data_IF_468396226727
#
_entry.id   IF_468396226727
#
_cell.length_a   1.000
_cell.length_b   1.000
_cell.length_c   1.000
_cell.angle_alpha   90.00
_cell.angle_beta   90.00
_cell.angle_gamma   90.00
#
_symmetry.space_group_name_H-M   'P 1'
#
loop_
_entity.id
_entity.type
_entity.pdbx_description
1 polymer ?
#
# COMPACT_ATOMS: atom_id res chain seq x y z
N UNK A 1 22.44 -5.20 -28.66
CA UNK A 1 21.27 -3.82 -28.47
C UNK A 1 20.19 -4.24 -28.01
N UNK A 2 19.27 -5.81 -28.09
CA UNK A 2 18.51 -6.18 -27.81
C UNK A 2 18.31 -6.46 -26.08
N UNK A 3 19.33 -6.11 -25.47
CA UNK A 3 19.04 -6.63 -23.84
C UNK A 3 18.99 -4.78 -23.24
N UNK A 4 19.45 -3.82 -23.99
CA UNK A 4 19.14 -2.56 -23.44
C UNK A 4 17.53 -2.24 -23.98
N UNK A 5 17.05 -2.53 -24.69
CA UNK A 5 16.05 -2.28 -25.11
C UNK A 5 14.71 -3.00 -24.30
N UNK A 6 15.62 -4.09 -23.83
CA UNK A 6 14.56 -4.89 -22.97
C UNK A 6 14.51 -4.25 -21.39
N UNK A 7 15.37 -3.65 -21.21
CA UNK A 7 15.61 -2.97 -19.81
C UNK A 7 14.50 -1.66 -19.92
N UNK A 8 14.69 -0.89 -21.10
CA UNK A 8 14.00 0.21 -20.77
C UNK A 8 12.41 0.15 -20.99
N UNK A 9 12.32 -1.35 -21.88
CA UNK A 9 10.29 -1.81 -21.69
C UNK A 9 9.60 -2.33 -20.37
N UNK A 10 10.75 -2.46 -19.56
CA UNK A 10 10.31 -2.69 -17.78
C UNK A 10 9.62 -1.48 -17.28
N UNK A 11 8.64 -1.86 -16.41
CA UNK A 11 8.19 -0.33 -15.36
C UNK A 11 8.94 0.46 -14.63
N UNK A 12 9.82 -0.27 -14.21
CA UNK A 12 10.87 0.15 -12.92
C UNK A 12 12.41 0.47 -13.24
N UNK A 13 13.11 1.49 -12.79
CA UNK A 13 14.48 1.74 -13.26
C UNK A 13 15.35 0.68 -12.54
N UNK A 14 15.73 -0.07 -12.89
CA UNK A 14 16.94 -0.66 -12.16
C UNK A 14 18.21 0.00 -12.18
N UNK A 15 18.70 0.30 -11.24
CA UNK A 15 19.76 1.00 -10.38
C UNK A 15 20.95 -0.14 -9.97
N UNK A 16 22.28 0.73 -9.91
CA UNK A 16 23.10 -0.17 -9.26
C UNK A 16 23.39 -1.28 -7.64
N UNK A 17 22.38 -0.73 -7.13
CA UNK A 17 22.28 -1.18 -5.96
C UNK A 17 20.87 -2.67 -6.26
N UNK A 18 20.39 -3.02 -7.58
CA UNK A 18 19.08 -3.92 -7.61
C UNK A 18 20.20 -5.26 -8.24
N UNK A 19 19.83 -5.92 -7.23
CA UNK A 19 20.55 -7.31 -8.00
C UNK A 19 20.11 -7.11 -9.33
N UNK A 20 21.31 -7.37 -10.29
CA UNK A 20 20.79 -7.74 -11.48
C UNK A 20 21.43 -9.04 -11.88
N UNK A 21 20.04 -9.97 -11.29
CA UNK A 21 19.85 -11.35 -11.85
C UNK A 21 18.94 -11.06 -13.43
N UNK A 22 19.06 -11.55 -14.34
CA UNK A 22 18.66 -11.64 -15.58
C UNK A 22 17.12 -11.79 -15.64
N UNK A 23 16.87 -12.87 -14.14
CA UNK A 23 15.48 -12.90 -14.29
C UNK A 23 15.02 -12.96 -12.78
N UNK A 24 14.11 -12.40 -12.41
CA UNK A 24 13.28 -12.24 -11.25
C UNK A 24 14.07 -13.63 -10.25
N UNK A 25 13.76 -13.27 -8.81
CA UNK A 25 13.96 -14.33 -8.23
C UNK A 25 12.03 -15.07 -8.13
N UNK A 26 12.38 -16.69 -7.96
CA UNK A 26 10.86 -16.99 -7.59
C UNK A 26 10.07 -16.92 -6.18
N UNK A 27 9.14 -16.40 -5.83
CA UNK A 27 8.71 -15.82 -4.67
C UNK A 27 7.06 -14.88 -4.93
N UNK A 28 6.64 -14.89 -4.36
CA UNK A 28 5.21 -14.38 -3.91
C UNK A 28 5.11 -12.74 -3.28
N UNK A 29 5.38 -12.08 -4.09
CA UNK A 29 5.17 -10.01 -3.79
C UNK A 29 3.61 -10.03 -3.99
N UNK A 30 3.36 -9.34 -2.69
CA UNK A 30 1.98 -8.81 -2.63
C UNK A 30 2.31 -7.11 -2.54
N UNK A 31 1.41 -6.21 -3.74
CA UNK A 31 1.27 -5.04 -3.21
C UNK A 31 0.04 -4.31 -2.65
N UNK A 32 -0.16 -3.39 -2.22
CA UNK A 32 -1.33 -2.87 -1.56
C UNK A 32 -1.21 -1.45 -1.54
N UNK A 33 -1.93 -1.11 -2.50
CA UNK A 33 -2.18 0.76 -2.80
C UNK A 33 -2.31 1.82 -1.99
N UNK A 34 -2.61 3.05 -1.91
CA UNK A 34 -2.63 3.91 -1.56
C UNK A 34 -4.39 3.97 -1.84
N UNK A 35 -5.03 4.95 -0.69
CA UNK A 35 -6.47 5.31 -0.69
C UNK A 35 -6.87 5.65 0.28
N UNK A 36 -6.98 5.99 1.42
CA UNK A 36 -7.15 6.42 2.40
C UNK A 36 -7.87 5.15 3.53
N UNK A 37 -9.07 5.61 4.12
CA UNK A 37 -9.30 4.27 4.70
C UNK A 37 -10.12 3.10 3.87
N UNK A 38 -10.64 3.79 2.31
CA UNK A 38 -10.99 2.55 1.55
C UNK A 38 -10.04 1.82 1.40
N UNK A 39 -8.58 2.00 0.98
CA UNK A 39 -7.50 1.39 0.89
C UNK A 39 -7.51 0.54 1.79
N UNK A 40 -7.43 0.82 3.02
CA UNK A 40 -7.31 0.11 4.23
C UNK A 40 -8.04 -1.08 4.53
N UNK A 41 -9.78 -1.00 4.19
CA UNK A 41 -10.66 -1.74 4.40
C UNK A 41 -10.70 -2.48 3.71
N UNK A 42 -10.36 -2.35 1.91
CA UNK A 42 -10.00 -2.99 0.95
C UNK A 42 -9.39 -4.04 1.17
N UNK A 43 -8.42 -3.77 1.64
CA UNK A 43 -7.02 -4.83 1.69
C UNK A 43 -7.21 -5.45 2.81
N UNK A 44 -7.90 -5.00 3.94
CA UNK A 44 -8.00 -6.12 4.78
C UNK A 44 -8.73 -6.97 4.52
N UNK A 45 -9.93 -6.95 3.98
CA UNK A 45 -10.32 -8.25 3.34
C UNK A 45 -9.57 -8.49 2.21
N UNK A 46 -8.61 -8.19 1.18
CA UNK A 46 -7.85 -9.45 0.90
C UNK A 46 -6.85 -9.96 1.53
N UNK A 47 -6.40 -9.44 2.44
CA UNK A 47 -5.74 -10.38 3.54
C UNK A 47 -6.18 -11.39 4.09
N UNK A 48 -7.55 -11.21 4.37
CA UNK A 48 -8.23 -12.24 5.46
C UNK A 48 -8.44 -13.19 3.96
N UNK A 49 -8.44 -13.00 3.04
CA UNK A 49 -8.71 -14.10 2.10
C UNK A 49 -7.27 -14.94 1.89
N UNK A 50 -6.63 -14.36 1.86
CA UNK A 50 -5.02 -15.04 1.48
C UNK A 50 -4.88 -15.37 2.67
N UNK A 51 -5.10 -15.13 3.69
CA UNK A 51 -5.07 -15.78 5.03
C UNK A 51 -5.38 -16.86 4.90
N UNK A 52 -7.01 -17.12 4.73
CA UNK A 52 -7.54 -18.94 4.43
C UNK A 52 -7.05 -19.70 3.33
N UNK A 53 -6.29 -18.89 2.37
CA UNK A 53 -5.88 -19.97 0.74
C UNK A 53 -4.88 -20.45 1.57
N UNK A 54 -3.94 -20.15 2.65
CA UNK A 54 -2.84 -20.16 3.13
C UNK A 54 -1.91 -19.59 2.26
N UNK A 55 -2.14 -18.86 0.93
CA UNK A 55 -1.14 -17.70 0.74
C UNK A 55 -0.53 -17.00 1.47
N UNK A 56 -0.94 -16.33 2.21
CA UNK A 56 -0.25 -15.31 3.12
C UNK A 56 1.29 -15.79 4.18
N UNK A 57 1.62 -17.28 4.28
CA UNK A 57 2.49 -17.48 4.20
C UNK A 57 3.83 -17.67 3.09
N UNK A 58 3.37 -18.63 1.81
CA UNK A 58 3.94 -18.31 0.90
C UNK A 58 4.94 -16.71 0.54
N UNK A 59 4.17 -15.49 1.18
CA UNK A 59 4.34 -14.19 0.55
C UNK A 59 5.92 -14.10 1.14
N UNK A 60 6.69 -13.79 -0.07
CA UNK A 60 8.40 -13.23 0.55
C UNK A 60 8.09 -11.64 0.94
N UNK A 61 7.53 -10.88 0.48
CA UNK A 61 7.40 -9.11 0.54
C UNK A 61 5.65 -8.84 0.33
N UNK A 62 5.81 -7.79 1.32
CA UNK A 62 4.67 -7.09 1.04
C UNK A 62 4.73 -5.56 0.77
N UNK A 63 4.53 -4.62 -0.11
CA UNK A 63 4.97 -3.26 -0.37
C UNK A 63 3.86 -2.53 -0.33
N UNK A 64 3.88 -1.54 0.31
CA UNK A 64 2.71 -1.21 0.81
C UNK A 64 3.10 0.23 0.80
N UNK A 65 1.91 0.90 0.29
CA UNK A 65 1.31 2.66 0.44
C UNK A 65 0.47 3.30 0.97
N UNK A 66 0.12 4.11 2.20
CA UNK A 66 -0.40 5.04 1.89
C UNK A 66 -1.69 4.58 3.01
N UNK A 67 -2.84 4.32 2.93
CA UNK A 67 -3.85 3.16 3.87
C UNK A 67 -3.48 1.83 3.50
N UNK A 68 -2.76 1.23 2.36
CA UNK A 68 -2.46 0.02 2.34
C UNK A 68 -1.36 -0.47 3.43
N UNK A 69 -0.60 0.70 3.97
CA UNK A 69 0.36 0.91 4.88
C UNK A 69 -0.23 0.75 6.37
N UNK A 70 -1.57 0.87 6.38
CA UNK A 70 -1.72 0.93 7.20
C UNK A 70 -2.16 -0.64 7.83
N UNK A 71 -3.01 -1.19 6.81
CA UNK A 71 -3.12 -2.81 6.94
C UNK A 71 -2.18 -3.90 7.29
N UNK A 72 -0.93 -3.41 6.24
CA UNK A 72 0.01 -4.01 6.17
C UNK A 72 0.70 -3.92 7.62
N UNK A 73 1.29 -2.85 7.77
CA UNK A 73 1.55 -2.55 9.51
C UNK A 73 0.46 -3.01 10.88
N UNK A 74 -0.26 -3.24 10.70
CA UNK A 74 -1.33 -3.79 11.56
C UNK A 74 -1.42 -5.43 11.21
N UNK A 75 -1.27 -6.05 10.00
CA UNK A 75 -0.57 -7.90 9.71
C UNK A 75 0.41 -8.29 10.22
N UNK A 76 1.77 -6.85 9.98
CA UNK A 76 2.58 -7.37 9.83
C UNK A 76 2.66 -7.62 11.73
N UNK A 77 2.04 -6.69 12.76
CA UNK A 77 2.41 -6.85 14.37
C UNK A 77 1.68 -8.22 15.03
N UNK A 78 0.67 -8.97 13.91
CA UNK A 78 0.52 -10.23 14.16
C UNK A 78 0.98 -10.80 13.49
N UNK A 79 1.86 -11.33 12.90
CA UNK A 79 2.31 -12.52 11.57
C UNK A 79 2.45 -13.64 12.08
N UNK A 80 2.76 -13.92 13.49
CA UNK A 80 3.20 -15.02 14.05
C UNK A 80 1.82 -15.79 14.35
N UNK A 81 0.91 -15.20 14.60
CA UNK A 81 -0.87 -15.43 14.83
C UNK A 81 -1.72 -16.11 13.96
N UNK A 82 -1.17 -15.61 12.29
CA UNK A 82 -1.30 -15.67 10.90
C UNK A 82 -1.43 -16.67 10.65
N UNK A 83 -0.21 -17.69 11.22
CA UNK A 83 0.17 -18.70 10.83
C UNK A 83 -0.87 -19.86 10.78
N UNK A 84 -2.31 -20.16 10.88
CA UNK A 84 -2.83 -21.02 10.89
C UNK A 84 -4.26 -21.23 9.83
N UNK A 85 -4.06 -20.81 8.29
CA UNK A 85 -5.32 -20.22 7.70
C UNK A 85 -6.47 -21.00 8.06
N UNK A 86 -7.11 -22.26 9.05
CA UNK A 86 -8.27 -22.63 9.26
C UNK A 86 -8.75 -21.44 10.55
N UNK A 87 -7.87 -20.77 10.96
CA UNK A 87 -7.95 -19.97 12.20
C UNK A 87 -8.19 -18.26 11.92
N UNK A 88 -9.15 -18.39 11.45
CA UNK A 88 -9.92 -17.30 10.61
C UNK A 88 -10.64 -16.11 11.68
N UNK A 89 -10.83 -16.70 13.03
CA UNK A 89 -11.07 -16.19 13.90
C UNK A 89 -9.88 -14.86 14.81
N UNK A 90 -8.62 -15.63 14.36
CA UNK A 90 -7.71 -15.09 14.63
C UNK A 90 -7.48 -13.85 13.66
N UNK A 91 -7.44 -13.98 12.50
CA UNK A 91 -7.37 -12.88 11.38
C UNK A 91 -8.65 -12.10 12.10
N UNK A 92 -9.52 -12.14 12.07
CA UNK A 92 -11.08 -11.28 12.35
C UNK A 92 -10.59 -10.80 13.63
N UNK A 93 -10.24 -10.96 15.34
CA UNK A 93 -9.70 -10.13 16.27
C UNK A 93 -8.90 -9.26 16.39
N UNK A 94 -7.75 -9.87 15.29
CA UNK A 94 -6.23 -9.22 15.63
C UNK A 94 -5.80 -8.55 14.96
N UNK A 95 -6.60 -8.61 13.22
CA UNK A 95 -6.52 -7.42 12.26
C UNK A 95 -7.58 -7.02 11.40
N UNK A 96 -8.31 -7.54 11.66
CA UNK A 96 -9.82 -6.39 11.27
C UNK A 96 -10.50 -5.91 11.71
N UNK A 97 -11.02 -6.26 13.23
CA UNK A 97 -11.24 -5.28 14.08
C UNK A 97 -10.67 -4.34 14.41
N UNK A 98 -9.55 -4.28 14.94
CA UNK A 98 -8.21 -3.20 15.37
C UNK A 98 -8.79 -1.88 14.17
N UNK A 99 -8.69 -2.59 12.86
CA UNK A 99 -8.64 -1.60 11.65
C UNK A 99 -10.07 -1.47 11.37
N UNK A 100 -11.23 -1.76 11.59
CA UNK A 100 -12.59 -1.77 11.42
C UNK A 100 -12.78 -0.55 12.41
N UNK A 101 -12.18 -0.70 13.83
CA UNK A 101 -12.25 0.32 15.25
C UNK A 101 -11.47 1.53 14.59
N UNK A 102 -10.42 1.28 14.00
CA UNK A 102 -9.83 3.12 13.73
C UNK A 102 -10.69 3.44 12.70
N UNK A 103 -11.20 2.88 11.39
CA UNK A 103 -12.28 3.21 10.35
C UNK A 103 -13.20 4.18 11.02
N UNK A 104 -13.91 4.19 12.54
CA UNK A 104 -14.61 4.37 12.91
C UNK A 104 -14.65 5.76 13.56
N UNK A 105 -13.49 5.99 13.59
CA UNK A 105 -12.83 7.65 14.00
C UNK A 105 -12.20 8.68 12.64
N UNK A 106 -12.56 9.57 12.93
CA UNK A 106 -12.00 10.45 12.11
C UNK A 106 -10.77 11.07 12.37
N UNK A 107 -10.07 11.10 11.70
CA UNK A 107 -8.26 11.78 11.63
C UNK A 107 -8.75 13.01 11.47
N UNK A 108 -9.70 14.10 12.90
CA UNK A 108 -9.55 15.51 11.95
C UNK A 108 -8.26 15.93 12.07
N UNK A 109 -7.86 15.89 10.97
CA UNK A 109 -6.46 17.18 9.83
C UNK A 109 -6.46 18.43 10.61
N UNK A 110 -7.88 18.89 10.15
CA UNK A 110 -7.59 20.32 10.78
C UNK A 110 -7.94 21.01 12.32
N UNK A 111 -8.81 19.64 13.34
CA UNK A 111 -8.23 19.96 14.35
C UNK A 111 -7.00 20.03 15.41
N UNK A 112 -6.41 18.96 14.60
CA UNK A 112 -4.92 18.54 14.50
C UNK A 112 -3.95 19.68 14.22
N UNK A 113 -4.02 19.92 13.29
CA UNK A 113 -3.26 21.15 12.40
C UNK A 113 -4.20 22.91 13.68
N UNK A 114 -4.40 22.80 13.76
CA UNK A 114 -5.03 23.88 15.28
C UNK A 114 -4.23 23.92 16.30
N UNK A 115 -3.93 22.67 16.53
CA UNK A 115 -3.18 22.06 17.90
C UNK A 115 -2.27 22.29 18.09
N UNK A 116 -1.70 22.79 17.24
CA UNK A 116 -0.69 22.79 16.92
C UNK A 116 0.28 24.42 16.68
N UNK A 117 1.10 24.57 17.57
CA UNK A 117 1.84 25.62 17.33
C UNK A 117 3.32 25.11 16.87
N UNK A 118 3.86 25.70 16.39
CA UNK A 118 5.42 25.37 15.57
C UNK A 118 6.03 25.17 16.79
N UNK A 119 6.81 23.93 16.61
CA UNK A 119 6.96 23.00 15.38
C UNK A 119 6.55 21.75 15.35
N UNK A 120 5.31 21.66 15.51
CA UNK A 120 4.70 20.06 14.76
C UNK A 120 3.86 20.26 13.38
N UNK A 121 4.21 18.91 12.73
CA UNK A 121 3.55 18.89 11.03
C UNK A 121 2.38 17.88 11.69
N UNK A 122 1.56 17.95 10.31
CA UNK A 122 0.30 17.16 10.22
C UNK A 122 0.87 15.82 10.39
N UNK A 123 1.51 15.52 9.41
CA UNK A 123 2.19 14.17 10.26
C UNK A 123 2.72 13.73 11.63
N UNK A 124 2.63 14.22 12.02
CA UNK A 124 3.07 13.87 13.06
C UNK A 124 2.20 13.40 14.05
N UNK A 125 0.56 14.46 14.28
CA UNK A 125 -0.17 13.66 14.58
C UNK A 125 -1.07 13.16 14.14
N UNK A 126 -0.82 12.91 12.91
CA UNK A 126 -1.22 11.19 12.23
C UNK A 126 -0.51 9.92 12.59
N UNK A 127 0.79 10.60 12.88
CA UNK A 127 1.62 9.16 13.43
C UNK A 127 0.84 9.27 14.97
N UNK A 128 0.63 10.30 15.80
CA UNK A 128 0.58 9.79 17.24
C UNK A 128 -1.29 9.49 17.20
N UNK A 129 -2.05 9.33 15.93
CA UNK A 129 -3.02 8.60 16.11
C UNK A 129 -3.40 7.49 16.22
N UNK A 130 -2.01 6.68 14.53
CA UNK A 130 -2.14 5.86 14.33
C UNK A 130 -1.30 4.74 15.94
N UNK A 131 -0.39 5.57 16.49
CA UNK A 131 0.26 4.67 17.79
C UNK A 131 -0.79 4.62 18.98
N UNK A 132 -1.66 5.97 18.61
CA UNK A 132 -2.69 5.36 19.93
C UNK A 132 -3.79 4.61 20.07
N UNK A 133 -4.35 4.36 17.92
CA UNK A 133 -5.39 3.76 18.10
C UNK A 133 -4.91 2.01 17.26
N UNK A 134 -3.89 2.11 17.01
CA UNK A 134 -3.91 0.47 16.26
C UNK A 134 -2.43 -0.11 16.43
N UNK A 135 -1.30 0.56 16.41
CA UNK A 135 0.26 0.25 16.57
C UNK A 135 0.81 0.43 18.29
N UNK A 136 0.51 0.88 18.58
CA UNK A 136 1.06 1.05 20.24
C UNK A 136 2.40 1.68 20.09
N UNK A 137 3.57 1.17 20.87
CA UNK A 137 4.97 2.13 20.92
C UNK A 137 5.53 0.92 20.27
N UNK A 138 5.09 0.57 19.24
CA UNK A 138 5.43 -0.51 18.11
C UNK A 138 7.28 0.65 17.56
N UNK A 139 8.19 -0.35 16.85
CA UNK A 139 8.83 0.38 16.01
C UNK A 139 8.88 -0.75 14.82
N UNK A 140 10.14 -0.45 13.52
CA UNK A 140 10.51 -1.18 12.46
C UNK A 140 11.14 -2.26 12.98
N UNK A 141 11.50 -2.68 14.16
CA UNK A 141 11.88 -3.94 14.71
C UNK A 141 11.20 -4.93 15.33
N UNK A 142 10.03 -4.39 15.17
CA UNK A 142 8.67 -5.40 15.81
C UNK A 142 8.51 -6.17 14.49
N UNK A 143 8.47 -5.62 13.15
CA UNK A 143 8.18 -5.98 12.38
C UNK A 143 8.94 -7.95 12.09
N UNK A 144 8.16 -8.71 11.42
CA UNK A 144 8.72 -9.88 11.49
C UNK A 144 10.00 -10.52 10.18
N UNK A 145 10.90 -11.23 10.14
CA UNK A 145 11.76 -10.83 9.19
C UNK A 145 11.29 -11.61 7.79
N UNK A 146 10.48 -12.40 7.75
CA UNK A 146 9.90 -12.89 6.69
C UNK A 146 8.18 -12.90 6.50
N UNK A 147 7.91 -12.23 5.72
CA UNK A 147 8.11 -11.45 4.48
C UNK A 147 8.56 -10.48 5.06
N UNK A 148 9.13 -9.92 3.65
CA UNK A 148 9.87 -8.43 4.21
C UNK A 148 8.32 -7.54 3.84
N UNK A 149 8.25 -6.81 5.05
CA UNK A 149 7.64 -5.60 4.93
C UNK A 149 8.28 -4.18 4.50
N UNK A 150 7.58 -3.98 3.38
CA UNK A 150 8.22 -2.94 2.98
C UNK A 150 7.25 -1.50 2.28
N UNK A 151 7.33 -0.72 3.73
CA UNK A 151 6.41 0.57 3.94
C UNK A 151 7.15 1.55 2.59
N UNK A 152 6.29 2.25 1.97
CA UNK A 152 7.08 3.31 0.65
C UNK A 152 6.44 4.49 0.90
N UNK A 153 7.27 5.32 0.91
CA UNK A 153 7.28 7.05 0.67
C UNK A 153 7.98 7.48 -0.73
N UNK A 154 7.83 8.91 -0.38
CA UNK A 154 8.62 9.19 -1.42
C UNK A 154 8.88 10.53 -1.27
N UNK A 155 10.75 10.57 -1.34
CA UNK A 155 11.43 11.49 -1.04
C UNK A 155 11.40 12.70 -1.88
N UNK A 156 10.88 13.65 -1.48
CA UNK A 156 10.91 15.04 -2.37
C UNK A 156 12.08 16.03 -2.78
N UNK A 157 13.19 15.24 -1.56
CA UNK A 157 14.28 15.89 -2.46
C UNK A 157 15.00 15.51 -3.47
N UNK A 158 15.34 14.35 -3.14
CA UNK A 158 15.78 13.24 -4.60
C UNK A 158 15.09 12.91 -5.72
N UNK A 159 13.64 12.89 -5.08
CA UNK A 159 12.83 12.34 -6.17
C UNK A 159 12.39 10.87 -6.42
N UNK A 160 12.97 10.01 -5.57
CA UNK A 160 12.76 8.55 -5.45
C UNK A 160 12.52 7.96 -4.39
N UNK A 161 11.94 6.48 -4.19
CA UNK A 161 11.46 5.71 -3.16
C UNK A 161 12.19 6.12 -1.71
N UNK A 162 11.55 6.56 -0.47
CA UNK A 162 12.03 6.16 0.67
C UNK A 162 11.50 4.71 1.01
N UNK A 163 12.13 3.68 1.24
CA UNK A 163 11.33 2.66 1.89
C UNK A 163 11.90 2.17 3.41
N UNK A 164 11.22 2.38 4.12
CA UNK A 164 11.67 1.85 5.61
C UNK A 164 10.65 0.33 5.58
N UNK A 165 11.81 -0.83 6.58
CA UNK A 165 11.63 -1.99 6.37
C UNK A 165 12.10 -2.17 7.88
N UNK A 166 12.61 -3.50 8.44
CA UNK A 166 13.11 -3.69 9.58
C UNK A 166 14.60 -3.71 9.87
N UNK A 167 14.95 -4.45 8.81
CA UNK A 167 16.26 -4.42 8.27
C UNK A 167 17.51 -3.26 7.73
N UNK A 168 16.30 -1.82 7.29
CA UNK A 168 16.61 -0.59 6.33
C UNK A 168 16.01 0.13 6.35
N UNK A 169 16.16 1.58 6.70
CA UNK A 169 15.41 2.55 6.00
C UNK A 169 16.64 2.57 4.48
N UNK A 170 15.58 3.11 3.78
CA UNK A 170 16.91 4.08 2.34
C UNK A 170 16.00 4.01 1.46
N UNK A 171 17.15 5.00 0.53
CA UNK A 171 16.69 5.85 -0.61
C UNK A 171 18.38 5.55 -1.34
N UNK A 172 17.79 5.00 -2.52
CA UNK A 172 18.94 4.33 -3.68
C UNK A 172 19.68 6.33 -3.74
N UNK A 173 19.72 7.37 -3.69
CA UNK A 173 20.43 8.41 -4.14
C UNK A 173 21.22 8.90 -3.07
N UNK A 174 20.44 8.37 -1.65
CA UNK A 174 20.95 9.39 -0.81
C UNK A 174 21.39 8.32 0.25
N UNK A 175 21.37 7.38 0.28
CA UNK A 175 21.80 6.21 1.78
C UNK A 175 20.90 5.22 2.27
N UNK A 176 21.45 4.14 2.65
CA UNK A 176 20.28 3.21 3.71
C UNK A 176 21.41 3.29 5.38
N UNK A 177 20.14 3.67 6.05
CA UNK A 177 20.42 3.77 7.32
C UNK A 177 19.51 1.84 7.93
N UNK A 178 20.99 1.15 8.26
CA UNK A 178 20.61 -0.21 9.04
C UNK A 178 20.01 0.15 10.24
N UNK A 179 19.25 -1.54 10.29
CA UNK A 179 18.73 -1.46 11.51
C UNK A 179 17.61 -0.61 12.32
N UNK A 180 16.67 0.12 11.61
CA UNK A 180 16.26 1.59 12.48
C UNK A 180 14.94 1.19 12.93
N UNK A 181 15.38 1.93 14.38
CA UNK A 181 14.37 1.93 15.33
C UNK A 181 13.05 2.82 15.14
N UNK A 182 13.02 2.97 14.47
CA UNK A 182 12.12 4.82 14.00
C UNK A 182 11.08 3.54 14.53
N UNK A 183 9.67 4.83 14.84
CA UNK A 183 8.44 4.46 15.20
C UNK A 183 7.37 3.78 13.93
N UNK A 184 6.97 3.06 14.28
CA UNK A 184 5.90 1.88 12.91
C UNK A 184 5.29 3.04 12.85
N UNK A 185 4.29 3.58 13.30
CA UNK A 185 3.46 4.83 13.19
C UNK A 185 3.84 5.84 12.49
N UNK A 186 5.18 6.42 12.82
CA UNK A 186 5.96 7.24 11.91
C UNK A 186 5.94 6.96 10.74
N UNK A 187 6.53 5.33 10.02
CA UNK A 187 6.79 4.95 8.91
C UNK A 187 5.41 4.65 8.53
N UNK A 188 4.57 4.62 9.08
CA UNK A 188 3.08 4.70 8.16
C UNK A 188 2.49 5.88 8.14
N UNK A 189 2.44 6.92 9.13
CA UNK A 189 2.46 8.57 9.00
C UNK A 189 2.66 8.83 7.12
N UNK A 190 3.91 8.64 7.44
CA UNK A 190 5.06 9.32 6.40
C UNK A 190 4.54 8.48 5.13
N UNK A 191 4.36 7.37 4.65
CA UNK A 191 3.57 6.73 3.43
C UNK A 191 2.32 7.36 3.53
N UNK A 192 1.38 7.78 4.04
CA UNK A 192 0.33 8.39 4.33
C UNK A 192 -0.09 9.87 4.11
N UNK A 193 1.64 10.88 4.03
CA UNK A 193 1.51 12.34 4.18
C UNK A 193 1.21 12.52 2.82
N UNK A 194 -0.13 12.39 2.65
CA UNK A 194 -0.54 13.26 0.72
C UNK A 194 -0.72 14.94 0.83
N UNK A 195 0.09 15.48 -0.21
CA UNK A 195 -0.18 16.87 -0.57
C UNK A 195 -1.35 17.47 -0.35
N UNK A 196 -1.74 18.65 -0.01
CA UNK A 196 -1.10 19.43 0.14
C UNK A 196 -1.35 19.14 1.85
N UNK A 197 -2.17 18.76 2.48
CA UNK A 197 -2.05 19.30 4.15
C UNK A 197 -1.56 18.23 4.83
N UNK A 198 -1.12 16.66 4.34
CA UNK A 198 -0.47 16.33 5.23
C UNK A 198 1.31 16.37 5.10
N UNK A 199 1.31 16.41 4.01
CA UNK A 199 2.73 16.54 3.47
C UNK A 199 3.32 18.10 4.03
N UNK A 200 4.51 18.06 3.91
CA UNK A 200 5.68 17.06 4.24
C UNK A 200 5.56 16.52 5.41
N UNK A 201 6.21 15.38 5.43
CA UNK A 201 6.48 14.59 6.87
C UNK A 201 8.72 14.72 6.60
N UNK A 202 9.17 15.99 7.67
CA UNK A 202 10.33 15.42 7.98
C UNK A 202 10.78 14.68 8.83
N UNK A 203 11.73 13.84 8.36
CA UNK A 203 12.53 13.50 9.70
C UNK A 203 13.45 13.93 9.76
N UNK A 204 14.90 13.71 10.64
CA UNK A 204 15.76 13.97 10.92
C UNK A 204 16.76 12.89 11.50
N UNK A 205 17.99 13.02 11.15
CA UNK A 205 19.11 11.75 11.34
C UNK A 205 20.41 12.50 11.44
N UNK A 206 21.46 12.19 12.04
CA UNK A 206 22.44 12.83 12.13
C UNK A 206 23.03 11.84 10.86
N UNK A 207 24.19 12.45 10.42
CA UNK A 207 24.92 11.66 8.78
C UNK A 207 25.34 10.47 9.21
N UNK A 208 25.95 10.08 10.55
CA UNK A 208 26.86 9.26 10.71
C UNK A 208 25.78 8.03 10.64
N UNK A 209 24.52 7.92 10.97
CA UNK A 209 23.65 6.73 10.70
C UNK A 209 23.59 6.42 9.76
N UNK A 210 24.10 6.64 8.39
CA UNK A 210 23.75 6.39 6.94
C UNK A 210 25.25 5.50 6.93
N UNK A 211 25.14 4.14 6.04
CA UNK A 211 25.89 3.36 5.63
C UNK A 211 27.04 3.89 5.26
N UNK A 212 28.28 3.69 5.19
CA UNK A 212 28.86 3.76 4.35
C UNK A 212 28.94 3.15 2.79
N UNK A 213 28.63 1.48 3.22
CA UNK A 213 28.61 0.63 2.06
C UNK A 213 27.81 1.07 0.87
N UNK A 214 26.75 1.89 1.39
CA UNK A 214 25.08 1.63 0.29
C UNK A 214 25.65 2.78 -0.63
N UNK A 215 25.81 2.26 -1.97
CA UNK A 215 25.97 3.12 -3.14
C UNK A 215 24.86 4.39 -3.26
N UNK A 216 25.14 5.09 -2.43
CA UNK A 216 24.64 6.28 -2.16
C UNK A 216 25.16 7.16 -3.09
N UNK A 217 24.15 8.14 -4.49
CA UNK A 217 24.58 9.10 -5.44
C UNK A 217 25.45 10.47 -4.66
N UNK A 218 24.19 10.90 -3.91
CA UNK A 218 24.61 12.13 -3.38
C UNK A 218 24.62 11.91 -1.52
N UNK A 219 26.02 12.19 -1.38
CA UNK A 219 25.94 12.23 0.39
C UNK A 219 25.83 13.32 1.21
N UNK A 220 25.60 14.21 0.78
CA UNK A 220 25.51 15.55 0.84
C UNK A 220 24.84 15.50 1.93
N UNK A 221 24.73 16.66 3.34
CA UNK A 221 23.94 17.15 4.95
C UNK A 221 22.53 16.97 4.23
N UNK A 222 22.59 17.92 3.84
CA UNK A 222 21.41 18.53 3.62
C UNK A 222 20.33 17.43 2.99
N UNK A 223 20.70 16.24 2.30
CA UNK A 223 19.95 15.30 1.63
C UNK A 223 20.27 14.04 3.05
N UNK A 224 20.78 14.15 4.00
CA UNK A 224 20.90 13.07 4.79
C UNK A 224 20.39 13.43 6.52
N UNK A 225 20.50 14.57 6.66
CA UNK A 225 20.30 15.53 8.01
C UNK A 225 18.79 15.52 8.31
N UNK A 226 17.79 15.86 7.37
CA UNK A 226 16.86 16.53 7.07
C UNK A 226 15.64 15.78 5.43
N UNK A 227 14.86 14.33 5.93
CA UNK A 227 14.30 13.64 4.86
C UNK A 227 13.07 14.14 4.87
N UNK A 228 12.73 14.90 3.46
CA UNK A 228 11.56 15.56 3.00
C UNK A 228 11.21 14.01 2.70
N UNK A 229 9.63 14.01 2.90
CA UNK A 229 8.56 12.78 2.65
C UNK A 229 7.46 13.28 2.29
N UNK A 230 7.08 12.74 1.76
CA UNK A 230 5.41 12.60 1.12
C UNK A 230 4.59 11.31 0.85
N UNK A 231 3.48 11.30 0.70
CA UNK A 231 2.57 9.58 0.50
C UNK A 231 3.51 9.23 -1.28
N UNK A 232 3.52 7.93 -0.74
CA UNK A 232 4.22 6.88 -1.85
C UNK A 232 3.19 6.72 -3.16
N UNK A 233 2.31 7.63 -3.43
CA UNK A 233 1.31 7.31 -4.41
C UNK A 233 1.81 8.29 -5.16
N UNK A 234 2.68 9.61 -4.37
CA UNK A 234 3.02 10.73 -5.50
C UNK A 234 4.12 9.65 -6.38
N UNK A 235 4.57 8.73 -6.33
CA UNK A 235 6.21 8.06 -6.99
C UNK A 235 5.20 6.67 -7.75
N UNK A 236 4.92 6.27 -6.99
CA UNK A 236 4.10 4.43 -7.15
C UNK A 236 3.22 4.56 -5.84
N UNK A 237 2.25 4.52 -6.75
CA UNK A 237 0.53 4.21 -5.68
C UNK A 237 0.27 3.14 -5.60
N UNK A 238 0.83 1.80 -6.78
CA UNK A 238 0.58 0.00 -6.38
C UNK A 238 1.28 -0.25 -5.46
N UNK A 239 3.03 0.39 -4.88
CA UNK A 239 3.82 -0.55 -4.19
C UNK A 239 4.18 -1.28 -5.39
N UNK A 240 4.56 -1.35 -6.69
CA UNK A 240 4.79 -2.00 -7.65
C UNK A 240 6.59 -2.32 -7.80
N UNK A 241 6.92 -1.23 -7.63
CA UNK A 241 8.69 -1.00 -7.48
C UNK A 241 9.40 -1.92 -7.01
N UNK A 242 8.73 -1.86 -5.49
CA UNK A 242 10.02 -2.82 -5.28
C UNK A 242 9.81 -4.31 -5.41
N UNK A 243 8.47 -4.56 -5.43
CA UNK A 243 8.13 -6.37 -5.76
C UNK A 243 8.54 -6.71 -7.38
N UNK A 244 8.22 -5.78 -8.20
CA UNK A 244 8.81 -5.62 -9.48
C UNK A 244 10.09 -6.15 -9.65
N UNK A 245 11.17 -5.35 -9.02
CA UNK A 245 12.72 -5.37 -9.34
C UNK A 245 12.96 -7.00 -8.55
N UNK A 246 12.42 -7.96 -7.52
CA UNK A 246 12.57 -9.12 -7.40
C UNK A 246 11.95 -9.80 -7.64
N UNK A 247 10.77 -10.08 -7.51
CA UNK A 247 10.00 -11.22 -7.57
C UNK A 247 9.42 -11.56 -8.82
N UNK A 248 9.11 -12.51 -9.38
CA UNK A 248 8.12 -13.44 -10.59
C UNK A 248 6.53 -13.54 -10.57
N UNK A 249 6.50 -13.80 -9.51
CA UNK A 249 4.85 -13.46 -9.05
C UNK A 249 4.66 -12.11 -8.07
N UNK A 250 3.80 -11.46 -8.87
CA UNK A 250 3.05 -10.32 -8.42
C UNK A 250 1.38 -10.35 -8.00
N UNK A 251 0.70 -10.36 -7.10
CA UNK A 251 0.06 -10.45 -6.00
C UNK A 251 -0.45 -8.07 -6.38
N UNK A 252 -1.26 -7.76 -7.04
CA UNK A 252 -1.33 -6.57 -6.47
C UNK A 252 -2.92 -6.12 -6.19
N UNK A 253 -3.17 -5.38 -5.51
CA UNK A 253 -4.37 -5.03 -4.44
C UNK A 253 -4.29 -3.21 -5.05
N UNK A 254 -5.39 -3.17 -5.90
CA UNK A 254 -5.55 -1.94 -6.09
C UNK A 254 -6.78 -1.17 -5.17
N UNK A 255 -6.71 -0.17 -4.83
CA UNK A 255 -7.61 0.66 -3.46
C UNK A 255 -7.84 2.36 -4.40
N UNK A 256 -7.07 2.67 -5.71
CA UNK A 256 -7.10 4.13 -6.30
C UNK A 256 -8.35 4.29 -6.73
N UNK A 257 -9.11 5.12 -6.26
CA UNK A 257 -10.54 5.34 -6.99
C UNK A 257 -10.56 5.83 -8.21
N UNK A 258 -11.70 5.17 -9.13
CA UNK A 258 -11.45 4.96 -10.51
C UNK A 258 -11.86 6.91 -10.81
N UNK A 259 -11.69 7.50 -11.82
CA UNK A 259 -11.13 9.03 -12.35
C UNK A 259 -12.91 9.13 -12.57
N UNK A 260 -13.55 10.21 -11.99
CA UNK A 260 -14.66 10.97 -12.40
C UNK A 260 -14.69 11.44 -13.28
N UNK A 261 -15.43 11.62 -14.14
CA UNK A 261 -16.34 12.71 -14.84
C UNK A 261 -17.17 13.38 -14.57
N UNK A 262 -16.36 14.88 -14.80
CA UNK A 262 -17.14 15.82 -13.91
C UNK A 262 -18.16 16.45 -14.69
N UNK A 263 -19.30 17.24 -14.92
CA UNK A 263 -19.93 17.87 -15.74
C UNK A 263 -19.69 19.62 -15.29
N UNK A 264 -18.86 20.07 -14.55
CA UNK A 264 -18.13 21.14 -13.92
C UNK A 264 -16.88 20.83 -12.98
N UNK A 265 -15.83 21.88 -13.43
CA UNK A 265 -14.96 21.74 -12.76
C UNK A 265 -14.48 22.99 -11.78
N UNK A 266 -14.25 23.03 -10.90
CA UNK A 266 -14.10 24.42 -9.75
C UNK A 266 -12.64 24.85 -10.19
N UNK A 267 -13.15 26.34 -10.86
CA UNK A 267 -11.88 27.45 -11.36
C UNK A 267 -11.52 27.65 -11.01
N UNK A 268 -11.07 27.91 -9.48
CA UNK A 268 -9.93 28.18 -8.41
C UNK A 268 -8.94 27.28 -8.17
N UNK A 269 -7.99 28.15 -8.34
CA UNK A 269 -6.38 27.68 -8.32
C UNK A 269 -6.19 26.06 -7.42
N UNK A 270 -6.85 26.22 -6.30
CA UNK A 270 -6.03 25.39 -5.44
C UNK A 270 -6.99 23.92 -5.77
N UNK A 271 -8.26 24.46 -6.35
CA UNK A 271 -9.46 23.03 -6.55
C UNK A 271 -8.50 22.43 -7.96
N UNK A 272 -8.33 23.68 -8.66
CA UNK A 272 -7.11 23.40 -10.17
C UNK A 272 -6.39 22.22 -10.07
N UNK A 273 -5.10 22.96 -8.71
CA UNK A 273 -4.33 22.18 -8.67
C UNK A 273 -4.59 21.02 -8.39
N UNK A 274 -5.24 20.44 -7.04
CA UNK A 274 -5.48 19.32 -6.90
C UNK A 274 -6.19 18.23 -7.96
N UNK A 275 -7.27 18.95 -8.78
CA UNK A 275 -7.63 18.18 -9.86
C UNK A 275 -6.43 17.76 -10.63
N UNK A 276 -5.50 18.45 -10.79
CA UNK A 276 -4.13 18.04 -11.63
C UNK A 276 -3.14 17.08 -11.53
N UNK A 277 -3.03 17.33 -9.78
CA UNK A 277 -2.37 16.17 -9.03
C UNK A 277 -2.54 14.91 -9.07
N UNK A 278 -4.39 14.53 -8.88
CA UNK A 278 -5.30 13.39 -9.68
C UNK A 278 -5.27 12.86 -10.84
N UNK A 279 -5.45 13.84 -11.34
CA UNK A 279 -5.09 13.68 -12.98
C UNK A 279 -4.29 12.96 -13.31
N UNK A 280 -2.61 13.31 -13.48
CA UNK A 280 -1.36 12.84 -13.26
C UNK A 280 -1.58 11.65 -12.53
N UNK A 281 -1.84 11.42 -11.24
CA UNK A 281 -1.40 10.17 -9.98
C UNK A 281 -2.45 9.30 -11.35
N UNK A 282 -3.79 9.12 -11.18
CA UNK A 282 -4.47 8.26 -12.05
C UNK A 282 -4.24 7.92 -13.19
N UNK A 283 -3.40 8.74 -14.06
CA UNK A 283 -2.60 8.29 -15.50
C UNK A 283 -1.61 6.85 -15.04
N UNK A 284 -0.38 7.78 -13.96
CA UNK A 284 0.22 6.87 -13.68
C UNK A 284 0.11 5.70 -13.36
N UNK A 285 -0.91 5.74 -12.25
CA UNK A 285 -1.57 4.22 -12.12
C UNK A 285 -2.01 3.08 -12.76
N UNK A 286 -2.91 4.07 -13.97
CA UNK A 286 -3.73 3.24 -15.11
C UNK A 286 -2.40 2.64 -16.21
N UNK A 287 -1.35 3.70 -16.20
CA UNK A 287 -0.06 3.03 -16.94
C UNK A 287 0.39 1.70 -16.65
N UNK A 288 0.58 2.06 -15.07
CA UNK A 288 1.51 0.82 -14.24
C UNK A 288 0.64 -0.18 -14.27
N UNK A 289 -0.52 -0.34 -14.02
CA UNK A 289 -1.78 -1.17 -14.29
C UNK A 289 -1.84 -1.95 -15.38
N UNK A 290 -1.62 -1.34 -16.62
CA UNK A 290 -1.65 -1.91 -17.92
C UNK A 290 -0.21 -2.81 -18.11
N UNK A 291 0.51 -1.82 -17.86
CA UNK A 291 2.12 -2.71 -17.65
C UNK A 291 1.73 -4.16 -17.00
N UNK A 292 1.81 -4.10 -15.63
CA UNK A 292 1.71 -5.75 -14.92
C UNK A 292 0.98 -6.65 -15.58
N UNK A 293 -0.94 -5.61 -16.25
CA UNK A 293 -1.63 -6.92 -16.60
C UNK A 293 -0.75 -7.31 -18.03
N UNK A 294 -0.12 -6.68 -18.88
CA UNK A 294 0.67 -7.28 -19.84
C UNK A 294 1.55 -8.03 -19.81
N UNK A 295 2.77 -7.89 -18.45
CA UNK A 295 3.53 -8.42 -18.18
C UNK A 295 2.92 -10.18 -17.54
N UNK A 296 1.41 -10.11 -17.27
CA UNK A 296 0.80 -11.63 -17.41
C UNK A 296 0.69 -12.28 -17.97
N UNK A 297 0.05 -11.65 -19.41
CA UNK A 297 -0.17 -12.02 -20.52
C UNK A 297 0.73 -12.41 -21.49
N UNK A 298 1.96 -11.95 -21.05
CA UNK A 298 3.01 -11.94 -21.99
C UNK A 298 4.17 -13.52 -21.23
N UNK A 299 3.51 -13.66 -20.52
CA UNK A 299 4.29 -14.40 -19.10
C UNK A 299 5.62 -14.15 -18.83
N UNK A 300 5.68 -12.88 -18.61
CA UNK A 300 7.43 -12.04 -17.73
C UNK A 300 7.20 -12.12 -16.76
N UNK A 301 5.88 -11.83 -16.13
CA UNK A 301 5.44 -11.96 -14.77
C UNK A 301 4.74 -13.03 -14.79
N UNK A 302 4.21 -13.32 -13.46
CA UNK A 302 2.92 -14.68 -12.90
C UNK A 302 2.35 -13.59 -12.05
N UNK A 303 0.84 -14.16 -11.70
CA UNK A 303 0.59 -13.15 -10.53
C UNK A 303 -0.77 -12.89 -11.36
N UNK A 304 -1.22 -12.43 -10.38
CA UNK A 304 -3.25 -11.71 -10.47
C UNK A 304 -3.15 -9.77 -10.01
N UNK A 305 -4.53 -9.78 -10.39
CA UNK A 305 -4.25 -8.50 -10.08
C UNK A 305 -6.07 -8.11 -9.81
N UNK A 306 -6.28 -7.40 -8.38
CA UNK A 306 -7.76 -6.98 -8.24
C UNK A 306 -7.48 -5.24 -8.20
N UNK A 307 -8.81 -4.93 -8.41
CA UNK A 307 -8.99 -3.34 -8.09
C UNK A 307 -10.41 -3.00 -7.38
N UNK A 308 -9.96 -2.30 -6.33
CA UNK A 308 -11.71 -1.66 -5.95
C UNK A 308 -13.10 -1.52 -6.90
N UNK A 309 -12.84 -0.89 -8.31
CA UNK A 309 -13.45 -0.50 -9.33
C UNK A 309 -13.40 -1.83 -10.38
N UNK A 310 -13.22 -2.73 -10.03
CA UNK A 310 -13.18 -3.97 -10.66
C UNK A 310 -14.43 -4.62 -10.72
N UNK A 311 -14.95 -5.30 -11.46
CA UNK A 311 -16.52 -6.31 -11.21
C UNK A 311 -15.87 -7.59 -11.68
N UNK A 312 -16.85 -8.50 -10.85
CA UNK A 312 -16.23 -10.08 -10.62
C UNK A 312 -16.68 -10.71 -12.20
N UNK A 313 -17.71 -10.35 -13.06
CA UNK A 313 -17.75 -10.97 -14.17
C UNK A 313 -16.44 -10.41 -14.94
N UNK A 314 -15.57 -9.80 -14.97
CA UNK A 314 -14.75 -9.02 -15.59
C UNK A 314 -13.43 -10.31 -15.73
N UNK A 315 -13.73 -11.27 -14.91
CA UNK A 315 -12.42 -12.08 -14.60
C UNK A 315 -12.78 -13.38 -15.28
N UNK A 316 -14.34 -13.55 -15.87
CA UNK A 316 -14.82 -14.89 -16.41
C UNK A 316 -14.96 -16.09 -15.46
N UNK A 317 -14.55 -15.97 -14.23
CA UNK A 317 -14.82 -17.43 -13.24
C UNK A 317 -16.29 -17.65 -13.45
N UNK A 318 -17.10 -18.93 -13.73
CA UNK A 318 -18.30 -19.07 -13.76
C UNK A 318 -19.00 -19.48 -12.33
N UNK A 319 -18.27 -20.05 -11.61
CA UNK A 319 -18.75 -19.84 -9.79
C UNK A 319 -17.78 -18.42 -9.13
N UNK A 320 -17.97 -17.18 -8.70
CA UNK A 320 -17.34 -16.19 -8.04
C UNK A 320 -17.91 -16.38 -7.16
N UNK A 321 -18.16 -15.38 -6.14
CA UNK A 321 -18.76 -14.95 -4.88
C UNK A 321 -19.28 -13.79 -5.74
N UNK A 322 -20.90 -13.78 -5.48
CA UNK A 322 -21.93 -12.39 -6.06
C UNK A 322 -21.64 -11.71 -5.00
N UNK A 323 -21.36 -10.31 -6.00
CA UNK A 323 -21.11 -9.03 -4.74
C UNK A 323 -21.99 -7.91 -5.82
N UNK A 324 -23.34 -7.60 -5.18
CA UNK A 324 -23.87 -6.40 -5.82
C UNK A 324 -23.34 -5.33 -6.95
N UNK A 325 -23.20 -4.98 -8.35
CA UNK A 325 -22.49 -4.48 -8.93
C UNK A 325 -22.69 -3.21 -8.36
N UNK A 326 -23.96 -2.38 -8.30
CA UNK A 326 -24.11 -0.78 -7.68
C UNK A 326 -23.24 -0.90 -6.66
N UNK A 327 -23.57 -1.72 -5.28
CA UNK A 327 -22.30 -1.77 -4.15
C UNK A 327 -21.38 -1.22 -4.59
N UNK A 328 -20.46 -2.58 -5.14
CA UNK A 328 -19.02 -2.09 -5.52
C UNK A 328 -18.51 -0.91 -6.07
N UNK A 329 -19.54 -0.13 -6.79
CA UNK A 329 -19.46 0.67 -7.60
C UNK A 329 -19.62 1.84 -6.55
N UNK A 330 -20.27 1.85 -5.64
CA UNK A 330 -20.63 3.14 -4.45
C UNK A 330 -19.25 2.70 -3.53
N UNK A 331 -18.88 1.73 -3.32
CA UNK A 331 -17.70 1.49 -2.59
C UNK A 331 -16.45 2.10 -3.25
N UNK A 332 -16.40 1.53 -4.44
CA UNK A 332 -15.25 2.28 -5.16
C UNK A 332 -15.14 3.91 -5.32
N UNK A 333 -16.74 4.37 -5.27
CA UNK A 333 -16.26 5.91 -5.34
C UNK A 333 -16.32 6.64 -3.91
N UNK A 334 -16.20 5.94 -2.70
CA UNK A 334 -15.99 7.12 -1.21
C UNK A 334 -14.79 7.70 -1.74
N UNK A 335 -14.72 8.84 -1.30
CA UNK A 335 -13.72 9.68 -1.46
C UNK A 335 -12.62 8.96 -0.50
N UNK A 336 -11.23 9.26 -0.98
CA UNK A 336 -10.14 9.29 -0.20
C UNK A 336 -9.70 9.93 0.58
N UNK A 337 -9.77 9.82 1.85
CA UNK A 337 -10.09 10.66 3.33
C UNK A 337 -9.58 9.47 4.33
N UNK A 338 -9.37 10.20 5.50
CA UNK A 338 -8.88 9.62 6.81
C UNK A 338 -10.19 9.98 7.87
N UNK A 339 -11.84 9.33 7.20
CA UNK A 339 -12.65 10.09 8.21
C UNK A 339 -13.54 8.94 8.55
N UNK A 340 -14.36 9.19 9.50
CA UNK A 340 -15.21 7.73 10.21
C UNK A 340 -15.92 7.11 8.53
N UNK A 341 -16.10 6.12 8.93
CA UNK A 341 -17.14 5.50 7.89
C UNK A 341 -18.06 4.78 8.79
N UNK A 342 -19.25 4.42 8.15
CA UNK A 342 -20.44 3.50 8.74
C UNK A 342 -20.23 2.46 8.81
N UNK A 343 -20.92 1.54 9.89
CA UNK A 343 -20.19 0.03 9.81
C UNK A 343 -20.95 -0.90 8.96
N UNK A 344 -22.06 -0.24 7.96
CA UNK A 344 -22.39 -0.71 6.67
C UNK A 344 -21.21 -0.30 5.59
N UNK A 345 -20.31 0.47 5.42
CA UNK A 345 -19.86 0.84 4.89
C UNK A 345 -18.43 0.33 5.15
N UNK A 346 -18.04 0.07 6.34
CA UNK A 346 -16.79 -0.58 6.36
C UNK A 346 -16.95 -2.13 6.31
N UNK A 347 -17.95 -2.93 6.67
CA UNK A 347 -18.63 -4.15 6.11
C UNK A 347 -17.86 -4.21 4.48
N UNK A 348 -18.85 -3.43 3.84
CA UNK A 348 -19.02 -3.71 2.46
C UNK A 348 -17.41 -3.52 1.90
N UNK A 349 -16.62 -2.80 2.09
CA UNK A 349 -15.43 -2.71 1.57
C UNK A 349 -14.70 -3.75 1.66
N UNK A 350 -14.60 -4.50 3.50
CA UNK A 350 -14.27 -5.74 3.62
C UNK A 350 -14.18 -7.11 3.15
N UNK A 351 -15.86 -6.73 2.69
CA UNK A 351 -16.30 -7.71 1.94
C UNK A 351 -16.00 -8.07 0.75
N UNK A 352 -16.19 -6.68 0.09
CA UNK A 352 -15.54 -6.52 -1.35
C UNK A 352 -14.19 -6.78 -1.58
N UNK A 353 -13.29 -6.34 -0.96
CA UNK A 353 -12.02 -6.51 -1.47
C UNK A 353 -12.16 -8.07 -0.94
N UNK A 354 -12.56 -9.13 -0.41
CA UNK A 354 -12.39 -10.40 -0.17
C UNK A 354 -12.82 -10.86 -1.35
N UNK A 355 -14.18 -10.73 -1.97
CA UNK A 355 -14.82 -11.53 -2.93
C UNK A 355 -13.56 -11.16 -4.18
N UNK A 356 -13.60 -9.93 -4.13
CA UNK A 356 -12.63 -9.85 -5.59
C UNK A 356 -11.27 -10.18 -5.75
N UNK A 357 -10.64 -10.31 -4.76
CA UNK A 357 -9.63 -11.37 -4.28
C UNK A 357 -9.57 -12.19 -4.15
N UNK A 358 -10.90 -13.35 -3.98
CA UNK A 358 -10.88 -14.38 -4.30
C UNK A 358 -11.02 -14.61 -5.92
N UNK A 359 -12.25 -14.32 -6.77
CA UNK A 359 -12.45 -13.87 -7.73
C UNK A 359 -11.02 -14.30 -8.30
N UNK A 360 -9.99 -13.11 -8.56
CA UNK A 360 -8.76 -12.90 -9.17
C UNK A 360 -7.67 -14.06 -8.60
N UNK A 361 -8.00 -14.44 -7.62
CA UNK A 361 -6.81 -15.51 -6.86
C UNK A 361 -7.48 -16.87 -7.56
N UNK A 362 -8.70 -17.72 -7.60
CA UNK A 362 -9.32 -18.86 -8.18
C UNK A 362 -8.84 -18.89 -10.03
N UNK A 363 -9.12 -17.03 -10.57
CA UNK A 363 -9.06 -17.28 -11.86
C UNK A 363 -7.54 -17.54 -12.73
N UNK A 364 -6.66 -16.83 -11.96
CA UNK A 364 -5.08 -16.29 -12.84
C UNK A 364 -4.40 -17.20 -11.90
N UNK A 365 -4.44 -17.64 -10.69
CA UNK A 365 -3.18 -18.19 -9.51
C UNK A 365 -3.25 -19.39 -9.29
N UNK A 366 -4.59 -19.70 -8.85
CA UNK A 366 -4.98 -20.86 -8.47
C UNK A 366 -6.67 -21.66 -7.99
N UNK A 367 -6.59 -21.95 -9.53
CA UNK A 367 -7.89 -22.38 -9.77
C UNK A 367 -8.66 -23.57 -8.90
N UNK A 368 -7.71 -23.89 -8.27
CA UNK A 368 -8.00 -25.47 -7.37
C UNK A 368 -8.17 -24.76 -6.05
N UNK A 369 -7.84 -23.50 -5.64
CA UNK A 369 -8.72 -22.79 -4.44
C UNK A 369 -10.03 -23.21 -4.29
N UNK A 370 -10.37 -23.74 -3.12
CA UNK A 370 -12.19 -24.11 -2.86
C UNK A 370 -12.49 -22.28 -2.85
N UNK A 371 -13.82 -22.74 -3.44
CA UNK A 371 -14.91 -21.41 -3.03
C UNK A 371 -15.29 -21.06 -1.68
N UNK A 372 -15.15 -20.06 -1.16
CA UNK A 372 -15.47 -19.95 0.14
C UNK A 372 -16.93 -19.76 0.47
N UNK A 373 -17.60 -20.47 1.88
CA UNK A 373 -18.22 -20.78 2.11
C UNK A 373 -19.16 -19.38 2.79
N UNK A 374 -18.88 -18.31 3.28
CA UNK A 374 -19.46 -17.32 3.71
C UNK A 374 -18.51 -15.84 3.80
N UNK A 375 -18.74 -14.96 3.69
CA UNK A 375 -18.28 -13.74 3.69
C UNK A 375 -17.80 -13.25 4.67
N UNK A 376 -16.73 -12.67 5.16
CA UNK A 376 -16.38 -12.33 6.55
C UNK A 376 -16.98 -11.07 7.32
N UNK A 377 -17.78 -10.27 7.04
CA UNK A 377 -18.30 -9.68 7.67
C UNK A 377 -19.72 -9.60 7.44
N UNK A 378 -21.11 -9.51 8.26
CA UNK A 378 -22.18 -9.85 8.54
C UNK A 378 -22.29 -8.42 7.42
N UNK A 379 -23.49 -8.50 6.45
CA UNK A 379 -23.88 -7.11 5.78
C UNK A 379 -25.19 -6.47 7.05
N UNK A 380 -24.54 -4.88 7.87
CA UNK A 380 -25.69 -4.52 8.58
C UNK A 380 -26.47 -4.01 7.58
N UNK A 381 -28.13 -4.77 7.22
CA UNK A 381 -28.67 -3.61 6.06
C UNK A 381 -29.10 -3.03 6.91
#
# INVERSE_FOLDING_TARGET
MEKKTARLARPVRYIGTDVPEDRPEEGIALCLSGGGYRAMLFHTGALWRLHETGILKELERISSVSGGSITAAAAALQWEHLQDPKDRDAFRQRVAEPILALAGRTIDIPAVLRSLLPPWSSSRALAASYRRHLLGRKTLQDLPDRPMFVINSTNMQSGALWRFMKHAMRDWKVGEIRNPALDLATAVAASSAFPPVLSPMVLRFPPSVYSPDYGAVDRSAGLRERVILTDAGVYDNLGLETAWKRYRTILASDSGAPFRTMGSVCRNWLAQSWRTLFLIDNQVRTLRKRQLIQSFVEGTRQGTYWGVGSHVADYGLDDHLEFPREKAEELALIPTRFRSLSPSIRAGLVNWGYVICDTALRRHLRPELPRPQRLPMDTCD
#
